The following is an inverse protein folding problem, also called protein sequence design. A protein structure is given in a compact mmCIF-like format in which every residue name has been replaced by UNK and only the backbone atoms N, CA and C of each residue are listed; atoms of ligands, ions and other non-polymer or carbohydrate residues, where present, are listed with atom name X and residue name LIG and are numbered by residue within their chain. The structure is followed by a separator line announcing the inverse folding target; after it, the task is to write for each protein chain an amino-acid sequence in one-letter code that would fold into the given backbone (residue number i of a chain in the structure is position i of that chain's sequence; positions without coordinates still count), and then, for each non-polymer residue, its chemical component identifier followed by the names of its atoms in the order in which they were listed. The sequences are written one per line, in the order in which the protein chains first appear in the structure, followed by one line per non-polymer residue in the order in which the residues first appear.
data_IF_116540070136
#
_entry.id   IF_116540070136
#
_cell.length_a   1.000
_cell.length_b   1.000
_cell.length_c   1.000
_cell.angle_alpha   90.00
_cell.angle_beta   90.00
_cell.angle_gamma   90.00
#
_symmetry.space_group_name_H-M   'P 1'
#
loop_
_entity.id
_entity.type
_entity.pdbx_description
1 polymer ?
#
# COMPACT_ATOMS: atom_id res chain seq x y z
N UNK A 1 -2.67 11.28 0.73
CA UNK A 1 -3.95 10.93 -0.47
C UNK A 1 -3.30 10.52 -1.37
N UNK A 2 -3.90 9.49 -2.59
CA UNK A 2 -3.24 8.86 -3.36
C UNK A 2 -4.21 8.84 -4.70
N UNK A 3 -3.53 9.19 -5.70
CA UNK A 3 -4.19 9.41 -6.84
C UNK A 3 -3.54 8.06 -7.87
N UNK A 4 -4.31 7.99 -8.60
CA UNK A 4 -4.09 6.48 -9.57
C UNK A 4 -4.87 6.86 -10.52
N UNK A 5 -5.13 6.37 -11.92
CA UNK A 5 -5.83 6.22 -12.77
C UNK A 5 -6.50 4.91 -12.68
N UNK A 6 -7.56 4.91 -12.70
CA UNK A 6 -7.96 3.32 -13.44
C UNK A 6 -7.92 2.81 -14.53
N UNK A 7 -7.28 1.46 -14.47
CA UNK A 7 -6.86 0.87 -15.94
C UNK A 7 -8.91 0.85 -16.77
N UNK A 8 -9.65 0.36 -16.22
CA UNK A 8 -10.54 -0.30 -16.25
C UNK A 8 -11.47 1.42 -17.33
N UNK A 9 -11.43 2.40 -16.25
CA UNK A 9 -12.57 3.50 -16.82
C UNK A 9 -11.73 4.46 -17.25
N UNK A 10 -10.46 4.77 -17.35
CA UNK A 10 -9.46 5.86 -17.60
C UNK A 10 -9.54 7.04 -16.67
N UNK A 11 -10.61 6.66 -15.62
CA UNK A 11 -10.84 7.90 -14.27
C UNK A 11 -10.08 7.97 -13.51
N UNK A 12 -9.58 9.03 -12.87
CA UNK A 12 -8.61 8.85 -11.52
C UNK A 12 -9.31 8.86 -10.61
N UNK A 13 -9.18 8.11 -9.84
CA UNK A 13 -9.41 7.83 -8.23
C UNK A 13 -8.46 8.21 -7.23
N UNK A 14 -8.99 8.72 -6.34
CA UNK A 14 -8.57 9.11 -5.24
C UNK A 14 -8.64 8.48 -3.99
N UNK A 15 -7.70 8.17 -3.18
CA UNK A 15 -7.64 7.47 -1.96
C UNK A 15 -7.42 8.44 -1.12
N UNK A 16 -8.00 8.43 0.01
CA UNK A 16 -7.54 9.30 1.95
C UNK A 16 -7.94 8.53 2.60
N UNK A 17 -7.00 9.04 4.03
CA UNK A 17 -7.74 8.14 5.30
C UNK A 17 -8.51 9.60 5.99
N UNK A 18 -9.79 9.28 7.13
CA UNK A 18 -9.84 9.67 7.79
C UNK A 18 -9.20 9.68 9.04
N UNK A 19 -9.63 10.44 10.42
CA UNK A 19 -9.06 10.64 11.43
C UNK A 19 -9.70 9.37 12.35
N UNK A 20 -10.85 8.60 11.99
CA UNK A 20 -11.14 7.29 12.60
C UNK A 20 -10.61 6.59 11.75
N UNK A 21 -9.23 6.66 10.74
CA UNK A 21 -8.96 5.59 10.26
C UNK A 21 -9.41 4.41 8.93
N UNK A 22 -10.72 5.06 8.56
CA UNK A 22 -11.33 4.80 7.74
C UNK A 22 -10.41 4.67 5.95
N UNK A 23 -10.22 3.97 5.29
CA UNK A 23 -9.85 4.35 3.91
C UNK A 23 -10.97 5.14 3.44
N UNK A 24 -11.09 5.99 2.25
CA UNK A 24 -11.85 6.40 1.39
C UNK A 24 -11.57 6.43 -0.27
N UNK A 25 -12.05 5.90 -1.01
CA UNK A 25 -12.33 6.38 -2.23
C UNK A 25 -13.18 6.87 -3.09
N UNK A 26 -12.70 8.09 -3.89
CA UNK A 26 -14.01 8.60 -5.01
C UNK A 26 -13.53 9.03 -6.37
N UNK A 27 -14.66 8.42 -6.74
CA UNK A 27 -14.29 9.18 -8.08
C UNK A 27 -15.11 10.05 -8.49
N UNK A 28 -14.47 11.20 -9.04
CA UNK A 28 -14.96 12.80 -9.41
C UNK A 28 -15.85 12.70 -10.20
N UNK A 29 -15.82 11.59 -11.40
CA UNK A 29 -16.99 11.25 -12.58
C UNK A 29 -17.89 10.46 -12.18
N UNK A 30 -18.09 9.49 -11.19
CA UNK A 30 -18.62 8.26 -10.17
C UNK A 30 -19.95 8.78 -9.39
N UNK A 31 -20.19 7.88 -8.52
CA UNK A 31 -21.36 7.63 -7.88
C UNK A 31 -21.10 8.26 -6.47
N UNK A 32 -19.65 8.74 -6.06
CA UNK A 32 -19.43 9.89 -4.99
C UNK A 32 -18.38 8.44 -4.06
N UNK A 33 -18.33 9.02 -3.25
CA UNK A 33 -17.42 8.61 -1.74
C UNK A 33 -17.73 7.01 -1.85
N UNK A 34 -17.30 6.48 -1.38
CA UNK A 34 -17.17 5.03 -0.76
C UNK A 34 -16.18 4.21 0.12
N UNK A 35 -16.54 4.26 1.39
CA UNK A 35 -15.70 3.13 2.66
C UNK A 35 -15.28 2.43 2.51
N UNK A 36 -14.05 2.21 2.77
CA UNK A 36 -13.30 0.54 3.10
C UNK A 36 -12.95 0.01 3.88
N UNK A 37 -13.27 0.98 5.24
CA UNK A 37 -13.51 1.02 6.87
C UNK A 37 -12.10 1.10 7.55
N UNK A 38 -12.05 0.93 8.73
CA UNK A 38 -11.45 1.65 9.57
C UNK A 38 -9.98 0.88 9.78
N UNK A 39 -9.22 0.79 8.53
CA UNK A 39 -7.85 -0.09 8.92
C UNK A 39 -6.93 1.19 7.97
N UNK A 40 -6.73 2.13 7.70
CA UNK A 40 -6.15 3.08 6.78
C UNK A 40 -5.65 3.85 8.34
N UNK A 41 -4.70 3.61 9.17
CA UNK A 41 -3.49 4.24 9.93
C UNK A 41 -2.64 5.07 9.53
N UNK A 42 -2.33 4.25 8.62
CA UNK A 42 -1.05 5.39 7.53
C UNK A 42 -1.55 5.31 6.36
N UNK A 43 -1.06 6.59 5.49
CA UNK A 43 -1.82 7.12 4.45
C UNK A 43 -1.31 5.57 2.97
N UNK A 44 -2.62 5.80 2.51
CA UNK A 44 -3.08 5.29 1.51
C UNK A 44 -1.86 5.24 0.20
N UNK A 45 -0.98 4.26 -0.05
CA UNK A 45 -0.50 4.33 -1.67
C UNK A 45 -1.25 3.51 -2.98
N UNK A 46 -2.21 3.86 -3.43
CA UNK A 46 -2.19 3.18 -4.56
C UNK A 46 -1.82 3.11 -6.12
N UNK A 47 -1.38 1.58 -6.35
CA UNK A 47 -0.82 1.30 -8.13
C UNK A 47 -1.71 0.46 -8.80
N UNK A 48 -1.87 0.34 -9.81
CA UNK A 48 -2.03 -0.82 -11.04
C UNK A 48 -1.65 -1.94 -10.58
N UNK A 49 -1.84 -3.05 -10.31
CA UNK A 49 -1.16 -4.12 -10.63
C UNK A 49 -1.49 -4.75 -11.61
N UNK A 50 -0.21 -4.57 -12.26
CA UNK A 50 0.27 -5.29 -14.30
C UNK A 50 0.04 -6.51 -14.33
N UNK A 51 -0.51 -7.69 -13.64
CA UNK A 51 -0.66 -8.45 -13.65
C UNK A 51 -1.97 -8.75 -13.72
N UNK A 52 -3.03 -8.14 -12.90
CA UNK A 52 -4.35 -8.41 -13.08
C UNK A 52 -5.06 -7.41 -13.87
N UNK A 53 -4.80 -6.50 -13.84
CA UNK A 53 -5.03 -4.97 -14.34
C UNK A 53 -5.82 -4.23 -12.95
N UNK A 54 -6.11 -4.58 -12.01
CA UNK A 54 -7.34 -3.76 -10.84
C UNK A 54 -6.36 -3.15 -10.24
N UNK A 55 -6.95 -1.90 -9.11
CA UNK A 55 -5.75 -1.60 -8.06
C UNK A 55 -5.73 -2.25 -6.96
N UNK A 56 -4.72 -1.52 -6.29
CA UNK A 56 -4.48 -2.49 -4.78
C UNK A 56 -3.98 -0.93 -4.62
N UNK A 57 -4.38 -1.13 -3.29
CA UNK A 57 -4.06 0.47 -2.37
C UNK A 57 -3.74 -0.52 -1.29
N UNK A 58 -2.26 0.08 -0.74
CA UNK A 58 -1.50 -0.99 0.62
C UNK A 58 -1.78 0.54 1.49
N UNK A 59 -1.36 0.49 3.00
CA UNK A 59 -1.19 1.55 4.08
C UNK A 59 -0.95 0.68 5.16
N UNK A 60 -0.80 1.52 6.31
CA UNK A 60 -0.23 0.76 7.57
C UNK A 60 -1.66 0.57 8.02
N UNK A 61 -2.16 -0.67 8.82
CA UNK A 61 -3.27 -0.81 9.92
C UNK A 61 -3.01 0.20 10.98
N UNK A 62 -3.74 0.15 11.95
CA UNK A 62 -4.07 0.48 13.39
C UNK A 62 -3.27 -0.52 14.35
N UNK A 63 -2.81 -1.70 13.79
CA UNK A 63 -1.54 -3.17 14.09
C UNK A 63 -0.27 -2.71 13.87
N UNK A 64 0.25 -1.80 13.07
CA UNK A 64 1.13 -1.62 12.71
C UNK A 64 2.00 -2.53 11.68
N UNK A 65 1.10 -2.84 10.85
CA UNK A 65 1.17 -4.01 9.77
C UNK A 65 1.01 -3.49 8.54
N UNK A 66 1.33 -3.82 7.58
CA UNK A 66 0.92 -3.54 6.15
C UNK A 66 -0.03 -4.15 5.61
N UNK A 67 -1.37 -3.17 5.26
CA UNK A 67 -2.40 -4.19 4.54
C UNK A 67 -2.06 -3.66 2.91
N UNK A 68 -3.17 -4.88 2.54
CA UNK A 68 -3.82 -4.00 0.76
C UNK A 68 -5.07 -4.83 1.18
N UNK A 69 -5.63 -4.10 -0.65
CA UNK A 69 -7.06 -3.86 -0.84
C UNK A 69 -7.42 -3.99 -1.82
N UNK A 70 -7.98 -5.13 -2.26
CA UNK A 70 -8.47 -4.43 -3.85
C UNK A 70 -10.00 -4.65 -3.83
N UNK A 71 -10.20 -3.13 -4.35
CA UNK A 71 -11.71 -3.21 -4.61
C UNK A 71 -12.37 -4.35 -5.03
N UNK A 72 -12.12 -5.02 -5.71
CA UNK A 72 -12.45 -5.95 -6.97
C UNK A 72 -12.53 -7.85 -6.11
N UNK A 73 -11.33 -7.52 -4.95
CA UNK A 73 -10.96 -8.57 -4.31
C UNK A 73 -12.18 -8.46 -3.28
N UNK A 74 -11.44 -9.85 -2.60
CA UNK A 74 -12.28 -10.52 -1.11
C UNK A 74 -12.57 -9.80 0.12
N UNK A 75 -11.55 -8.63 -0.17
CA UNK A 75 -11.17 -7.44 1.09
C UNK A 75 -9.94 -7.41 1.95
N UNK A 76 -9.80 -6.96 2.73
CA UNK A 76 -8.55 -6.55 3.36
C UNK A 76 -7.72 -7.76 3.68
N UNK A 77 -6.51 -7.87 2.90
CA UNK A 77 -5.87 -9.03 3.32
C UNK A 77 -4.62 -8.23 4.10
N UNK A 78 -3.91 -9.03 5.25
CA UNK A 78 -2.44 -8.45 5.88
C UNK A 78 -1.56 -9.32 4.92
N UNK A 79 -0.81 -7.84 4.18
CA UNK A 79 -0.11 -8.23 3.22
C UNK A 79 1.31 -8.60 3.88
N UNK A 80 2.10 -9.71 3.14
CA UNK A 80 3.03 -10.26 4.17
C UNK A 80 3.62 -9.92 5.29
N UNK A 81 3.33 -11.00 6.29
CA UNK A 81 3.79 -10.71 7.85
C UNK A 81 5.16 -10.37 7.15
N UNK A 82 5.50 -9.38 8.13
CA UNK A 82 6.67 -9.08 8.78
C UNK A 82 7.35 -9.96 9.82
N UNK A 83 8.81 -10.12 9.70
CA UNK A 83 9.46 -10.87 10.98
C UNK A 83 8.96 -10.71 12.23
N UNK A 84 8.53 -11.23 13.30
CA UNK A 84 8.26 -11.50 14.11
C UNK A 84 8.77 -10.07 15.03
N UNK A 85 8.56 -9.09 15.20
CA UNK A 85 8.83 -7.73 16.34
C UNK A 85 9.14 -6.85 15.46
N UNK A 86 9.25 -6.32 14.14
CA UNK A 86 9.19 -5.83 12.88
C UNK A 86 7.85 -4.87 12.92
N UNK A 87 8.03 -3.73 13.36
CA UNK A 87 6.97 -2.87 13.39
C UNK A 87 7.43 -1.45 12.31
N UNK A 88 6.33 -1.23 12.02
CA UNK A 88 6.57 -0.28 10.31
C UNK A 88 6.37 1.01 11.02
N UNK A 89 7.82 1.62 10.38
CA UNK A 89 7.39 3.30 10.90
C UNK A 89 7.11 3.86 10.40
N UNK A 90 6.57 4.06 9.15
CA UNK A 90 5.97 5.19 8.31
C UNK A 90 5.00 4.31 6.94
N UNK A 91 4.40 5.28 6.12
CA UNK A 91 3.73 5.11 4.64
C UNK A 91 4.76 3.81 4.04
N UNK A 92 3.93 2.79 3.26
CA UNK A 92 4.96 2.17 2.60
C UNK A 92 4.57 2.82 1.07
N UNK A 93 5.69 2.54 0.03
CA UNK A 93 5.72 2.71 -1.31
C UNK A 93 6.01 1.51 -1.77
N UNK A 94 4.80 1.26 -3.00
CA UNK A 94 5.01 0.12 -3.90
C UNK A 94 5.48 0.45 -5.38
N UNK A 95 5.86 -0.09 -6.54
CA UNK A 95 6.35 0.46 -7.56
C UNK A 95 6.04 -1.00 -8.44
N UNK A 96 5.71 -1.12 -9.43
CA UNK A 96 6.07 -1.94 -10.49
C UNK A 96 7.32 -1.88 -11.26
N UNK A 97 8.06 -2.80 -10.73
CA UNK A 97 9.50 -3.18 -11.54
C UNK A 97 8.88 -3.46 -13.21
N UNK A 98 9.52 -2.70 -13.25
CA UNK A 98 9.82 -2.68 -15.32
C UNK A 98 10.00 -3.75 -16.24
N UNK A 99 10.90 -4.54 -15.30
CA UNK A 99 11.64 -5.14 -15.64
C UNK A 99 10.08 -7.22 -15.95
N UNK A 100 9.93 -6.72 -14.87
CA UNK A 100 9.54 -7.97 -14.48
C UNK A 100 8.19 -7.87 -14.18
N UNK A 101 7.65 -6.77 -14.23
CA UNK A 101 6.44 -6.43 -13.89
C UNK A 101 5.47 -6.96 -12.69
N UNK A 102 6.85 -7.15 -11.69
CA UNK A 102 6.04 -7.57 -10.55
C UNK A 102 5.89 -6.09 -9.17
N UNK A 103 4.83 -6.07 -8.43
CA UNK A 103 4.70 -5.07 -7.42
C UNK A 103 5.83 -5.38 -6.13
N UNK A 104 6.86 -4.40 -5.86
CA UNK A 104 7.51 -4.60 -5.61
C UNK A 104 7.41 -3.39 -4.42
N UNK A 105 7.39 -3.75 -2.98
CA UNK A 105 7.26 -2.46 -2.03
C UNK A 105 7.92 -2.34 -1.15
N UNK A 106 8.16 -0.98 -1.11
CA UNK A 106 8.87 -0.64 0.11
C UNK A 106 9.21 -0.15 1.61
N UNK A 107 9.58 -0.19 2.34
CA UNK A 107 9.23 0.47 3.70
C UNK A 107 10.17 0.34 4.69
N UNK A 108 9.98 0.56 5.93
CA UNK A 108 10.79 1.53 6.89
C UNK A 108 10.40 0.57 8.03
N UNK A 109 11.11 0.12 9.07
CA UNK A 109 10.41 -0.07 10.41
C UNK A 109 10.63 0.89 11.50
N UNK A 110 10.52 1.37 12.49
CA UNK A 110 10.84 1.74 13.79
C UNK A 110 11.92 2.36 14.18
N UNK A 111 13.32 1.48 13.73
CA UNK A 111 14.12 1.71 14.06
C UNK A 111 15.19 2.23 12.44
N UNK A 112 14.26 2.80 11.62
CA UNK A 112 14.61 3.48 10.57
C UNK A 112 15.59 2.19 9.35
N UNK A 113 15.38 1.18 9.65
CA UNK A 113 16.05 0.08 8.82
C UNK A 113 14.71 0.11 7.23
N UNK A 114 15.66 0.03 6.52
CA UNK A 114 14.98 0.19 5.21
C UNK A 114 14.77 -1.46 4.28
N UNK A 115 13.77 -1.76 4.05
CA UNK A 115 12.98 -2.85 3.61
C UNK A 115 12.55 -3.00 2.49
N UNK A 116 12.43 -3.96 1.43
CA UNK A 116 11.77 -4.44 0.00
C UNK A 116 10.87 -5.79 0.19
N UNK A 117 10.45 -5.41 -0.44
CA UNK A 117 9.65 -7.37 -0.69
C UNK A 117 8.60 -6.94 -2.14
N UNK A 118 8.84 -7.83 -2.95
CA UNK A 118 8.27 -8.85 -4.00
C UNK A 118 7.42 -10.21 -3.61
N UNK A 119 6.41 -9.83 -3.55
CA UNK A 119 5.41 -10.94 -2.79
C UNK A 119 5.26 -12.05 -4.33
N UNK A 120 6.20 -11.97 -5.34
CA UNK A 120 6.85 -13.89 -5.63
C UNK A 120 8.16 -14.29 -4.91
N UNK A 121 8.81 -13.30 -4.14
CA UNK A 121 9.85 -13.51 -4.24
C UNK A 121 9.80 -14.13 -2.91
N UNK A 122 10.55 -14.62 -1.79
CA UNK A 122 11.27 -14.98 -0.53
C UNK A 122 10.65 -14.81 0.20
N UNK A 123 9.92 -13.27 0.71
CA UNK A 123 9.51 -12.08 1.38
C UNK A 123 10.41 -10.99 1.44
N UNK A 124 10.56 -10.09 2.68
CA UNK A 124 11.01 -9.32 3.16
C UNK A 124 12.80 -9.47 2.90
N UNK A 125 13.19 -8.42 2.17
CA UNK A 125 14.35 -8.05 2.00
C UNK A 125 15.11 -6.99 2.90
N UNK A 126 15.78 -7.10 3.91
CA UNK A 126 16.82 -5.84 4.53
C UNK A 126 17.66 -5.16 3.73
N UNK A 127 17.71 -4.26 3.80
CA UNK A 127 18.74 -3.22 3.25
C UNK A 127 19.98 -2.95 4.43
N UNK A 128 21.39 -3.16 4.35
CA UNK A 128 22.35 -3.05 5.00
C UNK A 128 22.90 -1.66 4.24
N UNK A 129 23.49 -0.75 5.03
CA UNK A 129 24.24 0.13 5.39
C UNK A 129 23.57 1.18 4.44
N UNK A 130 23.51 2.82 4.67
CA UNK A 130 23.15 3.55 3.90
C UNK A 130 22.60 4.61 5.20
N UNK A 131 22.09 5.73 5.27
CA UNK A 131 21.23 6.45 5.93
C UNK A 131 20.40 5.83 6.58
N UNK A 132 19.31 6.20 7.96
CA UNK A 132 18.69 5.83 8.26
C UNK A 132 16.81 6.40 7.16
N UNK A 133 16.11 5.48 7.05
CA UNK A 133 14.77 5.76 6.57
C UNK A 133 14.22 6.67 7.37
N UNK A 134 13.85 8.05 7.17
CA UNK A 134 12.63 8.44 7.96
C UNK A 134 11.47 9.07 6.99
N UNK A 135 10.06 8.86 7.61
CA UNK A 135 8.98 8.99 7.24
C UNK A 135 8.95 10.61 7.57
N UNK A 136 8.24 11.28 6.13
CA UNK A 136 8.02 12.64 6.25
C UNK A 136 6.32 12.91 6.68
#
# INVERSE_FOLDING_TARGET
PSVVADPATGHLITYIRDTANHLWSVDPKGPGWIDFGPMAAGDPMTVVDPATNHLITYLNGPDHRLWSVDPQGPGWTEFIPTTSGTVLGGNPFTIADPATGHLVTYAHDTNGTFWSVDPKGPGWTKFWGGPAAVAS
#
